data_IF_684605652921
#
_entry.id   IF_684605652921
#
_cell.length_a   1.000
_cell.length_b   1.000
_cell.length_c   1.000
_cell.angle_alpha   90.00
_cell.angle_beta   90.00
_cell.angle_gamma   90.00
#
_symmetry.space_group_name_H-M   'P 1'
#
loop_
_entity.id
_entity.type
_entity.pdbx_description
1 polymer ?
#
# COMPACT_ATOMS: atom_id res chain seq x y z
N UNK A 1 -24.17 -25.82 -43.00
CA UNK A 1 -24.06 -24.16 -43.04
C UNK A 1 -23.66 -23.79 -41.97
N UNK A 2 -22.33 -24.04 -41.87
CA UNK A 2 -20.91 -22.71 -41.71
C UNK A 2 -21.45 -21.90 -41.55
N UNK A 3 -20.20 -20.98 -40.86
CA UNK A 3 -20.54 -19.54 -40.88
C UNK A 3 -20.64 -19.19 -39.32
N UNK A 4 -19.71 -18.28 -38.29
CA UNK A 4 -19.03 -17.36 -38.19
C UNK A 4 -18.88 -16.62 -37.13
N UNK A 5 -17.75 -17.28 -36.05
CA UNK A 5 -17.86 -16.38 -35.01
C UNK A 5 -16.57 -16.13 -34.56
N UNK A 6 -15.64 -15.97 -35.07
CA UNK A 6 -14.12 -15.55 -35.19
C UNK A 6 -13.44 -14.21 -35.73
N UNK A 7 -14.29 -13.38 -35.56
CA UNK A 7 -14.19 -11.92 -35.70
C UNK A 7 -13.94 -10.37 -34.54
N UNK A 8 -14.24 -11.35 -34.11
CA UNK A 8 -14.91 -9.98 -32.56
C UNK A 8 -13.71 -9.99 -31.66
N UNK A 9 -12.35 -11.05 -31.37
CA UNK A 9 -11.52 -10.95 -30.55
C UNK A 9 -10.72 -9.97 -30.82
N UNK A 10 -9.45 -9.86 -32.17
CA UNK A 10 -9.06 -9.15 -32.42
C UNK A 10 -9.07 -7.56 -32.50
N UNK A 11 -10.03 -6.79 -32.19
CA UNK A 11 -10.54 -5.45 -32.69
C UNK A 11 -10.12 -5.02 -31.05
N UNK A 12 -10.44 -5.39 -30.24
CA UNK A 12 -10.60 -4.78 -28.61
C UNK A 12 -8.76 -4.99 -27.85
N UNK A 13 -8.15 -5.85 -28.83
CA UNK A 13 -6.55 -5.99 -28.16
C UNK A 13 -6.10 -4.46 -28.65
N UNK A 14 -6.32 -4.01 -29.97
CA UNK A 14 -5.60 -3.00 -30.64
C UNK A 14 -6.18 -1.79 -30.69
N UNK A 15 -7.62 -1.55 -29.27
CA UNK A 15 -8.05 -0.26 -29.11
C UNK A 15 -6.98 0.26 -28.01
N UNK A 16 -6.74 -0.16 -27.31
CA UNK A 16 -5.27 0.03 -26.09
C UNK A 16 -4.16 0.55 -26.76
N UNK A 17 -3.91 0.54 -27.68
CA UNK A 17 -2.63 0.73 -28.59
C UNK A 17 -2.62 1.87 -29.13
N UNK A 18 -3.96 2.43 -29.33
CA UNK A 18 -4.06 3.45 -30.27
C UNK A 18 -4.71 4.67 -29.57
N UNK A 19 -4.76 4.69 -28.33
CA UNK A 19 -4.89 5.96 -27.56
C UNK A 19 -3.29 6.77 -27.39
N UNK A 20 -2.43 6.60 -27.91
CA UNK A 20 -1.36 7.00 -27.84
C UNK A 20 -1.15 8.06 -29.05
N UNK A 21 -2.16 7.96 -30.07
CA UNK A 21 -1.88 8.96 -31.44
C UNK A 21 -3.01 9.71 -31.59
N UNK A 22 -3.81 10.40 -30.38
CA UNK A 22 -4.58 11.49 -30.43
C UNK A 22 -4.06 12.74 -30.15
N UNK A 23 -2.71 13.01 -31.21
CA UNK A 23 -2.21 13.77 -31.08
C UNK A 23 -2.55 15.65 -31.03
N UNK A 24 -2.10 15.70 -29.80
CA UNK A 24 -2.65 17.25 -29.11
C UNK A 24 -1.29 17.60 -29.29
N UNK A 25 -1.04 19.21 -30.13
CA UNK A 25 0.01 19.67 -30.49
C UNK A 25 0.02 20.69 -28.72
N UNK A 26 0.80 19.71 -27.80
CA UNK A 26 0.87 20.27 -26.95
C UNK A 26 2.71 20.68 -27.35
N UNK A 27 3.10 21.86 -27.50
CA UNK A 27 4.85 22.09 -28.01
C UNK A 27 5.26 21.95 -26.70
N UNK A 28 5.52 21.00 -26.22
CA UNK A 28 6.54 20.52 -24.82
C UNK A 28 8.01 21.18 -25.77
N UNK A 29 8.48 21.66 -25.14
CA UNK A 29 9.40 21.92 -25.44
C UNK A 29 10.21 21.03 -25.14
N UNK A 30 11.34 20.15 -26.07
CA UNK A 30 11.60 18.62 -25.53
C UNK A 30 12.72 17.90 -24.29
N UNK A 31 13.05 19.63 -23.76
CA UNK A 31 14.49 19.36 -22.99
C UNK A 31 13.87 18.89 -21.60
N UNK A 32 12.94 18.89 -21.00
CA UNK A 32 12.90 19.25 -19.38
C UNK A 32 11.49 18.16 -19.05
N UNK A 33 11.23 16.83 -20.61
CA UNK A 33 10.63 15.89 -20.05
C UNK A 33 11.27 14.87 -19.32
N UNK A 34 11.02 13.96 -18.42
CA UNK A 34 11.69 12.86 -18.25
C UNK A 34 10.33 11.55 -18.35
N UNK A 35 10.78 10.60 -18.78
CA UNK A 35 9.57 9.04 -18.76
C UNK A 35 10.29 7.68 -18.19
N UNK A 36 9.39 7.57 -17.66
CA UNK A 36 9.82 5.74 -16.82
C UNK A 36 8.35 5.65 -17.48
N UNK A 37 8.71 3.85 -17.51
CA UNK A 37 7.45 3.01 -17.97
C UNK A 37 7.94 1.85 -16.79
N UNK A 38 6.87 1.05 -15.85
CA UNK A 38 7.31 -0.52 -15.56
C UNK A 38 6.31 -1.16 -15.93
N UNK A 39 6.72 -2.08 -16.69
CA UNK A 39 5.60 -3.46 -17.39
C UNK A 39 5.87 -4.55 -15.74
N UNK A 40 5.10 -4.77 -15.22
CA UNK A 40 5.28 -5.54 -13.95
C UNK A 40 4.17 -7.05 -14.92
N UNK A 41 4.64 -8.12 -14.51
CA UNK A 41 3.84 -9.52 -14.95
C UNK A 41 3.75 -10.51 -13.62
N UNK A 42 3.37 -10.43 -13.63
CA UNK A 42 2.61 -11.40 -12.26
C UNK A 42 2.07 -12.96 -12.43
N UNK A 43 2.74 -14.06 -11.33
CA UNK A 43 2.19 -15.41 -11.16
C UNK A 43 1.94 -15.49 -10.00
N UNK A 44 0.25 -15.26 -9.73
CA UNK A 44 -0.07 -15.75 -8.52
C UNK A 44 -0.56 -17.29 -8.20
N UNK A 45 -0.33 -17.99 -7.41
CA UNK A 45 -0.02 -19.31 -6.87
C UNK A 45 -0.73 -19.37 -5.74
N UNK A 46 -2.12 -19.93 -5.15
CA UNK A 46 -3.04 -20.04 -3.91
C UNK A 46 -2.98 -21.69 -3.82
N UNK A 47 -3.19 -22.01 -2.40
CA UNK A 47 -3.33 -23.06 -2.02
C UNK A 47 -5.20 -23.11 -1.71
N UNK A 48 -5.45 -22.65 -2.41
CA UNK A 48 -7.09 -22.92 -2.48
C UNK A 48 -7.82 -24.27 -2.05
N UNK A 49 -8.49 -24.32 -0.96
CA UNK A 49 -9.36 -25.63 -1.00
C UNK A 49 -10.32 -25.65 -1.36
N UNK A 50 -11.35 -24.75 -1.74
CA UNK A 50 -12.26 -24.29 -2.38
C UNK A 50 -11.93 -24.94 -4.27
N UNK A 51 -12.90 -26.18 -4.98
CA UNK A 51 -12.65 -26.60 -6.50
C UNK A 51 -13.36 -25.36 -7.17
N UNK A 52 -13.78 -24.12 -6.83
CA UNK A 52 -14.60 -23.81 -7.57
C UNK A 52 -14.11 -22.42 -8.23
N UNK A 53 -12.29 -21.87 -7.50
CA UNK A 53 -11.57 -21.06 -8.09
C UNK A 53 -10.23 -21.72 -9.06
N UNK A 54 -9.40 -21.11 -9.97
CA UNK A 54 -8.33 -21.42 -10.03
C UNK A 54 -7.57 -20.99 -9.12
N UNK A 55 -6.43 -22.10 -8.76
CA UNK A 55 -5.31 -21.89 -8.27
C UNK A 55 -4.52 -21.09 -8.78
N UNK A 56 -4.36 -20.59 -9.41
CA UNK A 56 -3.18 -20.07 -10.52
C UNK A 56 -3.96 -18.37 -11.12
N UNK A 57 -3.19 -17.76 -11.10
CA UNK A 57 -4.00 -16.33 -11.85
C UNK A 57 -2.28 -15.68 -12.56
N UNK A 58 -2.15 -15.35 -13.79
CA UNK A 58 -1.70 -14.39 -14.57
C UNK A 58 -2.04 -13.20 -14.33
N UNK A 59 -1.23 -11.90 -14.58
CA UNK A 59 -1.55 -10.74 -14.27
C UNK A 59 -0.40 -9.99 -15.29
N UNK A 60 -1.02 -8.73 -15.45
CA UNK A 60 0.11 -7.53 -16.05
C UNK A 60 -0.68 -6.36 -15.76
N UNK A 61 0.55 -5.53 -15.26
CA UNK A 61 0.13 -4.66 -14.35
C UNK A 61 1.29 -3.01 -15.88
N UNK A 62 0.86 -2.14 -16.28
CA UNK A 62 1.73 -0.76 -17.07
C UNK A 62 1.49 0.21 -15.82
N UNK A 63 2.30 0.98 -15.32
CA UNK A 63 2.43 2.10 -14.89
C UNK A 63 3.75 2.71 -15.63
N UNK A 64 3.28 3.59 -16.07
CA UNK A 64 4.21 5.29 -16.69
C UNK A 64 4.03 5.93 -16.31
N UNK A 65 5.55 6.65 -15.78
CA UNK A 65 5.25 8.00 -14.92
C UNK A 65 6.17 9.78 -16.24
N UNK A 66 5.37 10.28 -16.38
CA UNK A 66 5.59 11.29 -17.28
C UNK A 66 6.01 12.57 -16.28
N UNK A 67 6.92 13.03 -16.16
CA UNK A 67 7.68 14.16 -15.42
C UNK A 67 7.78 15.30 -16.18
N UNK A 68 7.73 16.65 -15.67
CA UNK A 68 8.26 17.64 -16.73
C UNK A 68 8.31 18.94 -16.01
N UNK A 69 9.79 19.54 -15.86
CA UNK A 69 10.03 20.57 -14.99
C UNK A 69 9.63 21.92 -15.84
N UNK A 70 8.76 22.42 -15.50
CA UNK A 70 8.47 24.22 -16.04
C UNK A 70 9.36 25.00 -15.75
N UNK A 71 9.50 26.04 -16.53
CA UNK A 71 9.89 27.36 -16.05
C UNK A 71 10.62 27.34 -14.89
N UNK A 72 12.24 27.31 -14.72
CA UNK A 72 13.22 27.40 -13.80
C UNK A 72 13.84 26.12 -12.79
N UNK A 73 13.04 24.91 -12.86
CA UNK A 73 13.17 23.96 -12.08
C UNK A 73 12.25 24.26 -10.53
N UNK A 74 11.50 25.04 -10.29
CA UNK A 74 10.84 25.49 -9.64
C UNK A 74 9.38 24.95 -9.24
N UNK A 75 8.82 24.57 -10.93
CA UNK A 75 7.48 23.94 -10.76
C UNK A 75 8.03 22.50 -11.38
N UNK A 76 7.34 21.33 -11.17
CA UNK A 76 7.28 19.84 -11.53
C UNK A 76 5.79 19.74 -11.82
N UNK A 77 5.52 19.18 -13.11
CA UNK A 77 4.24 18.57 -13.26
C UNK A 77 4.40 16.64 -13.49
N UNK A 78 3.76 16.29 -12.60
CA UNK A 78 4.06 14.64 -12.03
C UNK A 78 2.62 14.06 -13.33
N UNK A 79 2.61 12.74 -14.09
CA UNK A 79 1.15 12.28 -14.27
C UNK A 79 2.03 11.02 -14.45
N UNK A 80 0.69 9.97 -13.16
CA UNK A 80 1.58 8.36 -13.44
C UNK A 80 0.43 7.64 -14.04
N UNK A 81 -0.16 7.41 -14.81
CA UNK A 81 -1.29 6.03 -14.99
C UNK A 81 -0.69 5.13 -15.04
N UNK A 82 -2.16 4.09 -14.43
CA UNK A 82 -1.69 2.71 -14.36
C UNK A 82 -2.75 1.99 -14.46
N UNK A 83 -2.23 0.67 -15.50
CA UNK A 83 -3.63 -0.14 -15.99
C UNK A 83 -2.89 -1.44 -15.25
N UNK A 84 -4.15 -2.37 -15.16
CA UNK A 84 -4.08 -3.50 -14.64
C UNK A 84 -4.80 -4.66 -15.93
N UNK A 85 -4.00 -5.73 -15.97
CA UNK A 85 -5.30 -6.87 -16.65
C UNK A 85 -5.15 -8.21 -15.70
N UNK A 86 -5.87 -8.83 -15.73
CA UNK A 86 -5.83 -10.49 -15.31
C UNK A 86 -6.69 -11.62 -16.19
N UNK A 87 -6.10 -12.24 -16.58
CA UNK A 87 -6.67 -14.05 -17.11
C UNK A 87 -7.80 -14.78 -16.65
N UNK A 88 -7.75 -14.81 -15.26
CA UNK A 88 -8.80 -15.72 -14.61
C UNK A 88 -9.88 -15.23 -13.94
N UNK A 89 -9.57 -13.39 -13.13
CA UNK A 89 -10.40 -12.79 -12.81
C UNK A 89 -10.39 -10.98 -13.53
N UNK A 90 -11.82 -11.18 -14.09
CA UNK A 90 -12.09 -10.09 -15.22
C UNK A 90 -12.15 -8.47 -14.46
N UNK A 91 -12.47 -9.41 -13.22
CA UNK A 91 -13.45 -7.86 -11.84
C UNK A 91 -12.33 -7.37 -11.54
N UNK A 92 -11.01 -7.75 -11.53
CA UNK A 92 -9.64 -7.26 -11.05
C UNK A 92 -8.76 -6.00 -12.08
N UNK A 93 -9.41 -6.30 -13.44
CA UNK A 93 -8.92 -5.34 -14.19
C UNK A 93 -9.23 -3.90 -14.18
N UNK A 94 -8.39 -3.12 -14.20
CA UNK A 94 -9.04 -1.79 -14.12
C UNK A 94 -7.65 -0.73 -14.29
N UNK A 95 -8.17 0.61 -14.79
CA UNK A 95 -7.43 1.63 -15.11
C UNK A 95 -7.69 2.73 -13.80
N UNK A 96 -6.14 3.31 -13.57
CA UNK A 96 -6.04 3.97 -12.14
C UNK A 96 -5.38 5.42 -12.49
N UNK A 97 -5.02 6.87 -12.12
CA UNK A 97 -4.69 7.53 -12.17
C UNK A 97 -3.74 7.77 -10.91
N UNK A 98 -2.41 7.04 -10.63
CA UNK A 98 -1.96 6.71 -9.23
C UNK A 98 -1.19 8.27 -8.24
N UNK A 99 -0.94 8.98 -9.81
CA UNK A 99 -0.56 10.56 -9.48
C UNK A 99 -0.68 11.43 -10.75
N UNK A 100 -1.28 12.38 -10.54
CA UNK A 100 -1.24 13.46 -11.45
C UNK A 100 -1.37 15.34 -10.40
N UNK A 101 -0.16 15.95 -10.62
CA UNK A 101 0.01 16.91 -9.72
C UNK A 101 0.77 17.80 -10.13
N UNK A 102 0.63 19.01 -9.55
CA UNK A 102 2.14 20.36 -9.89
C UNK A 102 2.40 20.14 -8.50
N UNK A 103 3.74 20.50 -8.21
CA UNK A 103 5.12 20.58 -7.41
C UNK A 103 5.40 21.72 -7.44
N UNK A 104 5.09 23.00 -7.19
CA UNK A 104 5.99 24.15 -6.71
C UNK A 104 7.02 24.03 -5.87
N UNK A 105 8.34 24.21 -5.44
CA UNK A 105 9.32 24.34 -4.73
C UNK A 105 9.66 25.80 -4.20
N UNK A 106 9.98 26.33 -3.66
CA UNK A 106 10.72 27.52 -3.31
C UNK A 106 11.71 27.41 -1.60
N UNK A 107 12.95 28.49 -1.78
CA UNK A 107 14.00 28.09 -0.86
C UNK A 107 12.96 27.58 0.63
N UNK A 108 12.17 27.77 1.07
CA UNK A 108 11.80 27.16 2.43
C UNK A 108 10.22 26.47 2.45
N UNK A 109 9.43 27.05 1.32
CA UNK A 109 8.10 26.06 1.27
C UNK A 109 8.07 25.31 -0.37
N UNK A 110 7.49 24.27 0.08
CA UNK A 110 6.60 23.12 -1.21
C UNK A 110 5.43 23.25 -1.07
N UNK A 111 4.25 23.68 -2.52
CA UNK A 111 3.06 23.66 -2.71
C UNK A 111 2.69 22.15 -3.34
N UNK A 112 1.98 21.81 -3.15
CA UNK A 112 1.27 20.36 -3.98
C UNK A 112 -0.37 20.45 -4.41
N UNK A 113 -0.60 20.39 -5.58
CA UNK A 113 -2.05 20.15 -5.84
C UNK A 113 -2.41 19.70 -6.59
N UNK A 114 -3.18 18.32 -6.75
CA UNK A 114 -3.61 17.20 -7.30
C UNK A 114 -3.44 15.68 -6.86
N UNK A 115 -3.42 14.94 -7.36
CA UNK A 115 -3.49 13.60 -7.20
C UNK A 115 -1.93 13.21 -6.51
N UNK A 116 -2.12 12.32 -5.31
CA UNK A 116 -0.76 12.05 -4.68
C UNK A 116 -0.71 10.78 -4.15
N UNK A 117 0.71 10.39 -3.83
CA UNK A 117 0.71 9.57 -2.93
C UNK A 117 1.82 9.76 -1.85
N UNK A 118 1.12 9.70 -0.76
CA UNK A 118 2.09 9.90 0.47
C UNK A 118 2.44 8.68 1.21
N UNK A 119 3.57 8.95 2.45
CA UNK A 119 3.86 6.72 3.16
C UNK A 119 4.01 8.14 4.43
N UNK A 120 3.70 7.34 5.17
CA UNK A 120 4.28 7.83 6.57
C UNK A 120 4.63 6.47 7.60
N UNK A 121 5.24 6.30 8.14
CA UNK A 121 6.08 5.08 9.12
C UNK A 121 7.34 4.74 9.50
N UNK A 122 8.07 4.22 10.21
CA UNK A 122 9.02 3.48 10.17
C UNK A 122 9.16 2.10 10.62
N UNK A 123 8.26 1.62 10.94
CA UNK A 123 8.01 -0.10 11.07
C UNK A 123 7.67 -1.00 9.97
N UNK A 124 8.41 -2.00 9.96
CA UNK A 124 8.56 -3.51 8.99
C UNK A 124 7.07 -4.28 8.87
N UNK A 125 6.55 -4.47 9.67
CA UNK A 125 5.76 -5.35 10.06
C UNK A 125 4.10 -4.63 9.88
N UNK A 126 3.99 -3.35 10.24
CA UNK A 126 3.03 -2.52 9.59
C UNK A 126 3.13 -1.12 9.92
N UNK A 127 2.29 -0.51 9.18
CA UNK A 127 2.39 1.24 9.67
C UNK A 127 0.99 1.70 9.72
N UNK A 128 1.03 1.64 11.08
CA UNK A 128 -0.35 2.61 11.98
C UNK A 128 -0.32 4.03 11.48
N UNK A 129 0.50 4.80 11.35
CA UNK A 129 0.51 5.98 11.13
C UNK A 129 0.37 6.89 9.64
N UNK A 130 0.36 6.04 8.53
CA UNK A 130 0.00 5.85 7.50
C UNK A 130 -1.61 5.87 6.95
N UNK A 131 -2.48 7.18 7.34
CA UNK A 131 -3.23 7.57 7.00
C UNK A 131 -3.69 8.47 6.05
N UNK A 132 -2.91 9.12 5.05
CA UNK A 132 -3.73 9.67 3.99
C UNK A 132 -3.48 9.02 2.60
N UNK A 133 -3.29 7.89 2.28
CA UNK A 133 -4.32 7.34 1.09
C UNK A 133 -4.55 6.11 1.27
N UNK A 134 -5.76 5.66 0.48
CA UNK A 134 -6.06 4.37 0.56
C UNK A 134 -5.47 3.17 0.45
N UNK A 135 -5.71 1.88 0.54
CA UNK A 135 -4.75 1.08 0.45
C UNK A 135 -5.55 0.49 -1.23
N UNK A 136 -5.30 -0.22 -2.04
CA UNK A 136 -5.72 -1.11 -3.03
C UNK A 136 -5.32 -2.53 -2.64
N UNK A 137 -6.04 -2.93 -1.81
CA UNK A 137 -6.18 -4.56 -1.96
C UNK A 137 -6.48 -5.21 -3.23
N UNK A 138 -6.64 -5.23 -4.04
CA UNK A 138 -6.36 -6.00 -5.67
C UNK A 138 -4.83 -6.07 -6.14
N UNK A 139 -4.27 -5.14 -5.45
CA UNK A 139 -2.77 -5.06 -6.03
C UNK A 139 -1.87 -5.65 -5.00
N UNK A 140 -1.66 -6.01 -3.35
CA UNK A 140 -1.31 -6.47 -2.54
C UNK A 140 -1.89 -6.63 -1.33
N UNK A 141 -1.33 -7.65 -0.84
CA UNK A 141 -2.23 -7.78 0.67
C UNK A 141 -1.60 -7.31 2.11
N UNK A 142 0.00 -6.90 2.07
CA UNK A 142 0.96 -6.31 2.60
C UNK A 142 0.46 -4.59 2.77
N UNK A 143 -0.63 -4.29 2.29
CA UNK A 143 -0.48 -2.78 2.57
C UNK A 143 -0.33 -1.36 1.99
N UNK A 144 0.84 -2.13 1.27
CA UNK A 144 1.96 -0.96 0.76
C UNK A 144 1.08 -0.12 -0.87
N UNK A 145 0.30 -1.25 -1.42
CA UNK A 145 0.05 -0.46 -3.08
C UNK A 145 -1.11 0.81 -2.68
N UNK A 146 -0.96 1.89 -2.69
CA UNK A 146 -1.88 2.89 -2.36
C UNK A 146 -2.46 3.39 -3.65
N UNK A 147 -4.01 3.75 -3.31
CA UNK A 147 -4.27 4.62 -4.12
C UNK A 147 -3.96 6.37 -4.40
N UNK A 148 -4.00 6.71 -5.11
CA UNK A 148 -3.22 8.64 -5.44
C UNK A 148 -5.01 8.90 -4.63
N UNK A 149 -4.77 9.94 -3.69
CA UNK A 149 -5.79 11.16 -3.28
C UNK A 149 -5.72 12.36 -3.85
N UNK A 150 -6.46 12.99 -4.08
CA UNK A 150 -6.57 14.42 -4.73
C UNK A 150 -6.01 15.16 -3.09
N UNK A 151 -5.42 15.68 -3.01
CA UNK A 151 -5.33 16.98 -2.27
C UNK A 151 -4.54 18.32 -2.50
N UNK A 152 -4.13 18.87 -1.49
CA UNK A 152 -3.71 20.70 -1.67
C UNK A 152 -2.48 20.04 -0.29
N UNK A 153 -0.91 20.06 -0.69
CA UNK A 153 0.18 19.80 0.41
C UNK A 153 0.67 21.22 0.56
N UNK A 154 0.41 21.88 1.43
CA UNK A 154 1.77 23.16 1.98
C UNK A 154 2.77 22.50 2.90
N UNK A 155 4.13 22.54 2.44
CA UNK A 155 4.93 22.23 3.62
C UNK A 155 5.70 23.89 3.83
N UNK A 156 6.57 23.71 5.08
CA UNK A 156 7.22 24.79 5.65
C UNK A 156 7.92 23.78 6.01
N UNK A 157 9.48 24.53 5.52
CA UNK A 157 10.78 24.07 5.68
C UNK A 157 11.74 24.90 6.73
N UNK A 158 11.89 24.17 8.45
CA UNK A 158 11.92 24.96 9.39
C UNK A 158 13.47 24.50 9.79
N UNK A 159 14.60 24.26 8.79
CA UNK A 159 16.13 24.36 8.84
C UNK A 159 15.84 22.54 8.66
N UNK A 160 16.16 21.44 9.91
CA UNK A 160 15.96 20.39 9.66
C UNK A 160 14.41 19.64 9.92
N UNK A 161 13.26 20.03 10.19
CA UNK A 161 12.14 20.01 10.42
C UNK A 161 11.36 20.35 9.08
N UNK A 162 10.20 19.75 8.70
CA UNK A 162 9.17 20.02 8.25
C UNK A 162 8.03 20.34 8.85
N UNK A 163 6.94 21.50 8.51
CA UNK A 163 5.56 21.29 9.30
C UNK A 163 4.61 21.31 7.82
N UNK A 164 4.25 20.30 7.76
CA UNK A 164 2.88 19.61 6.71
C UNK A 164 1.27 19.61 6.96
N UNK A 165 0.97 20.68 5.89
CA UNK A 165 -1.01 20.84 5.69
C UNK A 165 -1.08 20.04 4.53
N UNK A 166 -2.07 19.31 4.82
CA UNK A 166 -3.28 18.67 4.07
C UNK A 166 -4.50 18.81 4.17
N UNK A 167 -5.10 18.84 2.93
CA UNK A 167 -6.40 19.43 2.52
C UNK A 167 -6.80 18.34 1.68
N UNK A 168 -7.21 17.52 1.60
CA UNK A 168 -7.44 16.55 1.17
C UNK A 168 -9.33 16.04 0.61
N UNK A 169 -9.46 16.04 -0.65
CA UNK A 169 -11.02 15.98 -0.84
C UNK A 169 -11.47 14.46 -1.67
N UNK A 170 -12.49 14.49 -2.20
CA UNK A 170 -13.08 13.11 -2.86
C UNK A 170 -12.54 11.71 -1.97
N UNK A 171 -12.54 11.59 -1.47
CA UNK A 171 -12.15 10.50 -0.46
C UNK A 171 -12.43 8.95 -1.41
N UNK A 172 -11.69 8.34 -1.51
CA UNK A 172 -11.13 6.84 -2.46
C UNK A 172 -11.62 5.75 -1.31
N UNK A 173 -12.30 5.23 -1.70
CA UNK A 173 -12.76 3.82 -0.76
C UNK A 173 -11.99 2.75 -1.01
N UNK A 174 -11.48 1.81 -0.45
CA UNK A 174 -10.90 0.33 -0.27
C UNK A 174 -11.60 -0.15 -1.52
N UNK A 175 -10.40 -0.73 -2.29
CA UNK A 175 -11.00 -1.78 -3.64
C UNK A 175 -10.54 -3.11 -2.81
N UNK A 176 -11.57 -3.82 -2.61
CA UNK A 176 -11.29 -5.53 -2.10
C UNK A 176 -11.47 -6.58 -3.37
N UNK A 177 -10.68 -7.31 -3.33
CA UNK A 177 -10.69 -8.58 -3.85
C UNK A 177 -12.27 -8.72 -4.57
N UNK A 178 -12.64 -9.55 -5.41
CA UNK A 178 -13.99 -10.06 -5.70
C UNK A 178 -14.04 -11.11 -5.80
N UNK A 179 -15.31 -12.09 -5.02
CA UNK A 179 -15.62 -13.06 -4.31
C UNK A 179 -15.09 -14.30 -5.36
N UNK A 180 -14.78 -13.58 -6.73
CA UNK A 180 -14.34 -14.63 -7.49
C UNK A 180 -12.73 -15.02 -7.65
N UNK A 181 -11.95 -14.59 -6.45
CA UNK A 181 -10.34 -14.47 -6.41
C UNK A 181 -9.82 -15.46 -5.42
N UNK A 182 -8.90 -15.93 -5.54
CA UNK A 182 -8.82 -17.53 -4.91
C UNK A 182 -8.43 -16.33 -3.25
N UNK A 183 -7.93 -14.87 -3.30
CA UNK A 183 -7.33 -14.63 -2.06
C UNK A 183 -8.53 -13.24 -1.90
N UNK A 184 -10.00 -13.72 -1.94
CA UNK A 184 -11.12 -13.07 -1.70
C UNK A 184 -11.41 -13.33 -0.14
N UNK A 185 -12.01 -12.43 0.68
CA UNK A 185 -12.36 -12.87 1.68
C UNK A 185 -13.93 -13.89 1.80
N UNK A 186 -14.35 -14.63 2.57
CA UNK A 186 -15.17 -15.65 2.51
C UNK A 186 -16.30 -14.92 2.61
N UNK A 187 -16.67 -13.63 2.63
CA UNK A 187 -17.81 -13.03 2.10
C UNK A 187 -17.77 -11.92 1.24
N UNK A 188 -18.69 -11.94 0.15
CA UNK A 188 -18.78 -10.72 -0.52
C UNK A 188 -18.66 -9.27 0.30
N UNK A 189 -17.84 -8.38 -0.17
CA UNK A 189 -17.86 -7.48 0.19
C UNK A 189 -17.91 -6.32 -1.03
N UNK A 190 -19.17 -5.38 -1.31
CA UNK A 190 -19.66 -4.14 -2.39
C UNK A 190 -18.70 -3.48 -2.27
N UNK A 191 -17.96 -3.32 -3.56
CA UNK A 191 -16.92 -2.13 -4.03
C UNK A 191 -17.62 -0.67 -4.05
N UNK A 192 -18.82 -0.84 -4.48
CA UNK A 192 -19.76 0.41 -5.32
C UNK A 192 -20.62 1.01 -4.26
N UNK A 193 -21.02 0.38 -3.24
CA UNK A 193 -21.93 1.00 -2.24
C UNK A 193 -21.13 1.23 -0.63
N UNK A 194 -20.99 2.17 -0.56
CA UNK A 194 -19.93 2.66 0.80
C UNK A 194 -21.08 3.75 1.16
N UNK A 195 -20.84 3.07 2.68
CA UNK A 195 -21.97 4.35 3.59
C UNK A 195 -20.87 5.35 4.55
N UNK A 196 -21.19 6.34 4.07
CA UNK A 196 -20.01 7.26 4.87
C UNK A 196 -20.81 8.16 6.58
N UNK A 197 -19.29 8.12 7.48
CA UNK A 197 -20.38 8.89 8.57
C UNK A 197 -20.76 10.68 8.34
N UNK A 198 -20.31 10.75 7.02
CA UNK A 198 -19.89 12.25 6.60
C UNK A 198 -21.31 12.57 5.64
N UNK A 199 -21.90 13.49 6.32
CA UNK A 199 -23.33 13.85 5.41
C UNK A 199 -23.53 14.33 3.73
N UNK A 200 -22.26 14.30 3.77
CA UNK A 200 -21.48 14.94 1.87
C UNK A 200 -21.12 13.89 1.77
N UNK A 201 -20.54 12.44 2.21
CA UNK A 201 -19.97 11.75 1.83
C UNK A 201 -18.47 11.77 1.47
N UNK A 202 -18.28 10.85 0.30
CA UNK A 202 -16.94 10.98 -0.47
C UNK A 202 -16.53 12.22 -0.64
N UNK A 203 -17.50 13.43 -0.32
CA UNK A 203 -16.78 14.92 -0.71
C UNK A 203 -16.16 15.78 0.57
N UNK A 204 -16.34 14.40 1.86
CA UNK A 204 -16.23 15.20 2.80
C UNK A 204 -14.51 15.92 2.85
N UNK A 205 -14.30 16.83 3.41
CA UNK A 205 -12.63 17.98 3.78
C UNK A 205 -12.04 17.40 4.39
N UNK A 206 -11.24 16.08 4.43
CA UNK A 206 -10.33 15.85 5.60
C UNK A 206 -9.02 16.59 5.42
N UNK A 207 -8.49 16.61 6.96
CA UNK A 207 -7.21 17.73 6.68
C UNK A 207 -6.53 16.83 7.78
N UNK A 208 -4.90 16.85 7.36
CA UNK A 208 -4.46 16.32 8.44
C UNK A 208 -2.89 17.75 8.46
N UNK A 209 -1.96 17.39 9.42
CA UNK A 209 -0.80 18.29 9.89
C UNK A 209 0.30 17.06 10.45
N UNK A 210 1.17 17.34 9.64
CA UNK A 210 2.41 16.46 10.56
C UNK A 210 3.62 17.53 10.70
N UNK A 211 4.13 17.54 11.60
CA UNK A 211 5.16 17.85 12.04
C UNK A 211 6.35 16.41 12.28
N UNK A 212 7.63 16.80 11.36
CA UNK A 212 8.78 15.70 11.09
C UNK A 212 10.16 16.59 11.18
N UNK A 213 11.10 15.53 11.19
CA UNK A 213 12.73 16.10 11.39
C UNK A 213 13.14 15.21 11.66
N UNK A 214 14.81 15.53 11.86
CA UNK A 214 15.42 14.69 12.65
C UNK A 214 16.46 15.33 13.54
N UNK A 215 16.92 14.80 14.75
CA UNK A 215 18.11 15.51 15.57
C UNK A 215 18.69 14.34 15.73
N UNK A 216 20.18 14.44 15.29
CA UNK A 216 21.17 13.70 15.33
C UNK A 216 20.90 12.04 14.94
N UNK A 217 20.63 11.04 15.78
CA UNK A 217 20.65 9.76 15.87
C UNK A 217 18.90 9.57 15.39
N UNK A 218 18.10 10.47 15.73
CA UNK A 218 17.09 10.19 16.27
C UNK A 218 15.94 10.82 14.82
N UNK A 219 15.40 10.17 13.99
CA UNK A 219 14.05 10.26 12.97
C UNK A 219 12.57 10.58 14.23
N UNK A 220 11.92 11.63 13.45
CA UNK A 220 10.50 11.34 14.38
C UNK A 220 9.77 12.46 13.36
N UNK A 221 8.06 12.09 13.32
CA UNK A 221 7.36 12.44 13.34
C UNK A 221 6.07 12.59 13.86
N UNK A 222 5.67 13.62 14.06
CA UNK A 222 4.03 13.89 14.80
C UNK A 222 3.02 14.09 14.31
N UNK A 223 1.93 13.67 13.94
CA UNK A 223 0.87 14.01 13.39
C UNK A 223 -0.78 13.84 13.67
N UNK A 224 -1.42 15.04 13.55
CA UNK A 224 -2.96 14.61 13.41
C UNK A 224 -4.02 14.59 12.06
N UNK A 225 -4.57 14.11 11.97
CA UNK A 225 -5.31 13.56 11.10
C UNK A 225 -7.38 13.71 11.51
N UNK A 226 -7.60 14.97 10.94
CA UNK A 226 -9.36 14.74 11.03
C UNK A 226 -10.17 14.35 9.91
N UNK A 227 -10.91 13.03 9.61
CA UNK A 227 -11.52 13.25 8.30
C UNK A 227 -12.20 11.24 8.28
N UNK A 228 -12.58 11.23 7.28
CA UNK A 228 -12.62 9.53 6.98
C UNK A 228 -12.31 8.33 7.01
N UNK A 229 -12.51 7.76 8.14
CA UNK A 229 -11.47 6.60 8.18
C UNK A 229 -10.60 5.95 7.16
N UNK A 230 -9.62 5.53 6.64
CA UNK A 230 -8.70 4.69 5.83
C UNK A 230 -9.29 2.90 6.03
N UNK A 231 -9.88 2.80 7.16
CA UNK A 231 -10.27 1.22 7.65
C UNK A 231 -11.83 1.43 7.83
N UNK A 232 -12.25 0.67 6.97
CA UNK A 232 -13.62 0.51 6.47
C UNK A 232 -14.45 -0.30 7.91
N UNK A 233 -15.42 -0.08 8.38
CA UNK A 233 -16.33 -1.25 9.45
C UNK A 233 -16.83 -1.92 7.98
N UNK A 234 -17.80 -3.00 8.20
CA UNK A 234 -18.47 -3.95 7.16
C UNK A 234 -20.12 -4.14 8.02
N UNK A 235 -21.43 -3.58 7.32
CA UNK A 235 -22.62 -3.40 7.45
C UNK A 235 -22.96 -4.79 6.86
N UNK A 236 -23.43 -5.37 7.47
CA UNK A 236 -24.74 -6.56 6.30
C UNK A 236 -25.65 -6.45 6.08
N UNK A 237 -25.82 -6.63 4.79
CA UNK A 237 -27.35 -6.57 3.81
C UNK A 237 -27.77 -7.59 4.44
N UNK A 238 -29.40 -7.50 3.69
CA UNK A 238 -29.98 -9.10 4.20
C UNK A 238 -29.73 -9.94 2.34
N UNK A 239 -28.73 -9.09 1.23
CA UNK A 239 -28.26 -10.23 0.45
C UNK A 239 -27.60 -10.92 0.89
N UNK A 240 -26.62 -10.69 2.32
CA UNK A 240 -25.35 -11.49 2.70
C UNK A 240 -24.07 -10.83 2.17
N UNK A 241 -24.30 -9.36 1.02
CA UNK A 241 -23.37 -8.78 1.28
C UNK A 241 -23.11 -8.28 1.70
N UNK A 242 -21.70 -7.29 2.32
CA UNK A 242 -21.22 -6.33 3.32
C UNK A 242 -20.76 -5.61 2.55
N UNK A 243 -21.90 -4.05 2.90
CA UNK A 243 -21.17 -2.83 2.81
C UNK A 243 -20.01 -2.34 3.27
N UNK A 244 -19.28 -1.49 2.97
CA UNK A 244 -18.00 -0.45 2.97
C UNK A 244 -18.45 0.40 4.12
N UNK A 245 -18.40 0.88 5.86
CA UNK A 245 -18.87 1.73 6.32
C UNK A 245 -17.69 2.78 6.55
N UNK A 246 -17.14 3.75 6.21
CA UNK A 246 -16.33 5.04 6.74
C UNK A 246 -17.02 5.74 7.88
N UNK A 247 -16.72 5.46 9.19
CA UNK A 247 -16.70 6.68 10.01
C UNK A 247 -15.81 8.01 9.94
N UNK A 248 -16.20 9.17 10.36
CA UNK A 248 -15.58 10.23 10.60
C UNK A 248 -14.28 9.70 11.79
N UNK A 249 -13.12 10.31 11.88
CA UNK A 249 -11.97 9.92 13.20
C UNK A 249 -11.40 11.41 13.32
N UNK A 250 -10.73 11.42 14.29
CA UNK A 250 -9.40 12.19 14.90
C UNK A 250 -8.09 10.96 15.19
N UNK A 251 -7.14 11.23 14.64
CA UNK A 251 -6.38 10.22 14.70
C UNK A 251 -5.06 11.38 15.41
N UNK A 252 -4.20 10.67 16.82
CA UNK A 252 -3.22 11.46 16.48
C UNK A 252 -2.38 10.41 16.33
N UNK A 253 -0.69 10.45 15.75
CA UNK A 253 0.18 9.70 15.22
C UNK A 253 1.22 10.25 15.58
N UNK A 254 2.01 8.97 16.28
CA UNK A 254 3.87 9.61 16.50
C UNK A 254 4.53 8.33 15.82
N UNK A 255 5.63 8.68 15.04
CA UNK A 255 6.58 7.87 14.57
C UNK A 255 8.30 8.33 15.39
N UNK A 256 9.07 7.24 15.44
CA UNK A 256 9.98 7.36 15.42
C UNK A 256 11.20 6.25 15.54
N UNK A 257 12.40 7.08 14.47
CA UNK A 257 13.27 5.83 14.60
C UNK A 257 15.04 6.36 15.23
N UNK A 258 15.43 5.67 15.96
CA UNK A 258 16.93 5.72 16.43
C UNK A 258 17.75 4.81 15.93
N UNK A 259 18.59 5.36 15.46
CA UNK A 259 20.00 4.89 14.59
C UNK A 259 21.28 5.16 15.61
N UNK A 260 21.52 3.86 16.11
CA UNK A 260 22.70 3.76 17.30
C UNK A 260 23.57 2.44 16.67
N UNK A 261 24.71 2.55 16.11
CA UNK A 261 25.92 2.19 15.51
C UNK A 261 25.03 0.94 14.72
N UNK A 262 24.74 -0.61 15.21
CA UNK A 262 24.28 -1.30 14.65
C UNK A 262 23.04 -1.54 14.67
N UNK A 263 21.72 -0.97 15.52
CA UNK A 263 20.31 -0.72 16.16
C UNK A 263 20.03 0.25 15.59
N UNK A 264 18.85 -0.33 15.07
CA UNK A 264 17.62 0.72 14.76
C UNK A 264 16.31 -0.08 15.43
N UNK A 265 16.17 1.11 16.42
CA UNK A 265 15.13 1.13 16.99
C UNK A 265 13.39 1.58 16.40
N UNK A 266 12.79 1.27 16.29
CA UNK A 266 11.45 1.54 15.65
C UNK A 266 10.15 1.87 17.17
N UNK A 267 8.93 2.51 16.17
CA UNK A 267 7.98 3.27 17.11
C UNK A 267 7.10 3.71 16.13
N UNK A 268 6.10 3.03 16.29
CA UNK A 268 4.82 3.88 15.76
C UNK A 268 3.73 3.92 17.09
N UNK A 269 2.75 4.83 16.87
CA UNK A 269 1.76 5.21 18.07
C UNK A 269 0.61 5.48 17.16
N UNK A 270 -0.58 5.37 17.55
CA UNK A 270 -1.56 6.43 17.26
C UNK A 270 -3.03 6.03 18.22
N UNK A 271 -3.71 7.18 18.34
CA UNK A 271 -4.49 7.44 19.03
C UNK A 271 -5.62 7.90 18.57
N UNK A 272 -6.84 7.02 18.47
CA UNK A 272 -7.92 7.39 17.52
C UNK A 272 -9.37 7.49 17.88
N UNK A 273 -10.16 8.11 18.01
CA UNK A 273 -11.11 8.70 18.35
C UNK A 273 -12.35 8.41 17.03
N UNK A 274 -13.59 8.21 17.17
CA UNK A 274 -14.60 7.86 15.87
C UNK A 274 -15.73 9.01 16.61
N UNK A 275 -16.23 9.75 15.74
CA UNK A 275 -17.18 10.28 15.58
C UNK A 275 -18.39 9.42 15.43
N UNK A 276 -18.98 9.31 16.90
CA UNK A 276 -20.23 8.37 16.81
C UNK A 276 -20.80 7.10 16.06
N UNK A 277 -21.02 6.12 16.65
CA UNK A 277 -22.03 4.76 16.30
C UNK A 277 -21.00 3.85 15.61
N UNK A 278 -19.74 3.79 16.25
CA UNK A 278 -18.22 2.57 16.13
C UNK A 278 -18.66 1.90 17.68
N UNK A 279 -18.30 0.59 17.44
CA UNK A 279 -18.27 -0.41 18.47
C UNK A 279 -17.43 0.00 19.56
N UNK A 280 -16.71 0.79 19.16
CA UNK A 280 -15.03 1.32 20.07
C UNK A 280 -15.58 2.94 19.88
N UNK A 281 -15.56 3.70 20.93
CA UNK A 281 -15.24 4.82 21.29
C UNK A 281 -14.50 5.66 20.67
N UNK A 282 -13.24 4.97 20.97
CA UNK A 282 -11.66 5.17 20.97
C UNK A 282 -10.68 4.17 21.05
N UNK A 283 -9.61 4.21 20.62
CA UNK A 283 -8.35 3.14 20.70
C UNK A 283 -7.23 3.73 20.40
N UNK A 284 -6.22 2.90 21.41
CA UNK A 284 -4.66 3.13 20.98
C UNK A 284 -4.17 2.09 20.54
N UNK A 285 -3.05 2.10 19.28
CA UNK A 285 -2.35 1.20 18.82
C UNK A 285 -1.18 1.59 18.89
N UNK A 286 -0.42 0.59 19.01
CA UNK A 286 1.61 1.03 18.53
C UNK A 286 1.78 -0.56 18.35
N UNK A 287 3.38 -0.23 17.42
CA UNK A 287 4.09 -0.99 17.16
C UNK A 287 5.70 -0.30 17.46
N UNK A 288 6.50 -1.52 18.25
CA UNK A 288 7.61 -1.00 18.90
C UNK A 288 8.60 -2.19 18.44
N UNK A 289 9.51 -1.78 17.98
CA UNK A 289 10.57 -3.29 17.78
C UNK A 289 12.09 -2.16 17.31
N UNK A 290 12.66 -3.61 17.26
CA UNK A 290 14.27 -2.83 16.60
C UNK A 290 15.04 -3.96 15.50
N UNK A 291 15.77 -3.82 14.64
CA UNK A 291 16.41 -4.26 13.94
C UNK A 291 18.08 -4.43 14.33
N UNK A 292 19.05 -5.13 13.88
CA UNK A 292 20.28 -4.95 14.53
C UNK A 292 20.66 -5.36 13.54
N UNK A 293 21.73 -4.83 12.91
CA UNK A 293 22.58 -5.37 11.72
C UNK A 293 24.11 -6.10 11.95
N UNK A 294 24.45 -7.27 11.18
CA UNK A 294 25.90 -7.65 11.23
C UNK A 294 25.66 -7.83 9.81
N UNK A 295 27.08 -6.77 9.52
CA UNK A 295 27.53 -6.41 8.42
C UNK A 295 29.11 -7.21 7.39
N UNK A 296 28.97 -7.96 6.29
CA UNK A 296 30.13 -8.35 5.92
C UNK A 296 30.36 -9.54 6.11
N UNK A 297 29.19 -10.11 6.59
CA UNK A 297 29.41 -11.91 6.77
C UNK A 297 29.80 -12.77 5.65
N UNK A 298 30.59 -13.62 6.10
CA UNK A 298 31.06 -14.57 5.05
C UNK A 298 32.16 -13.85 4.07
N UNK A 299 32.75 -13.23 4.77
CA UNK A 299 34.29 -12.18 3.71
C UNK A 299 33.38 -11.40 2.86
N UNK A 300 32.41 -10.15 3.38
CA UNK A 300 31.76 -9.43 2.81
C UNK A 300 31.09 -9.76 1.52
N UNK A 301 30.21 -11.12 2.04
CA UNK A 301 29.56 -11.52 0.86
C UNK A 301 27.64 -11.43 1.01
N UNK A 302 27.16 -10.86 2.26
CA UNK A 302 26.36 -10.63 2.78
C UNK A 302 26.27 -10.04 4.04
N UNK A 303 25.18 -9.32 4.33
CA UNK A 303 24.64 -8.64 5.45
C UNK A 303 23.41 -9.47 6.15
N UNK A 304 23.23 -9.48 7.07
CA UNK A 304 22.33 -9.92 8.52
C UNK A 304 21.41 -8.97 9.05
N UNK A 305 20.40 -8.39 8.68
CA UNK A 305 19.37 -7.40 9.63
C UNK A 305 18.55 -8.93 10.73
N UNK A 306 18.77 -8.67 11.73
CA UNK A 306 17.50 -9.77 12.93
C UNK A 306 16.69 -8.55 13.36
N UNK A 307 15.07 -9.08 13.23
CA UNK A 307 14.08 -7.84 13.02
C UNK A 307 13.06 -8.06 14.43
N UNK A 308 12.46 -7.33 15.61
CA UNK A 308 11.58 -8.10 15.94
C UNK A 308 10.64 -6.95 15.90
N UNK A 309 9.09 -7.12 16.50
CA UNK A 309 8.52 -5.99 16.64
C UNK A 309 7.22 -6.31 17.00
N UNK A 310 7.00 -5.63 18.08
CA UNK A 310 5.49 -6.04 19.14
C UNK A 310 4.71 -4.88 18.43
N UNK A 311 3.42 -5.59 18.03
CA UNK A 311 2.06 -4.72 17.88
C UNK A 311 1.00 -4.76 18.81
N UNK A 312 0.29 -3.87 19.18
CA UNK A 312 -0.36 -3.57 20.27
C UNK A 312 -1.74 -3.01 20.25
N UNK A 313 -3.44 -3.34 20.19
CA UNK A 313 -4.10 -2.89 20.07
C UNK A 313 -4.78 -2.59 20.66
N UNK A 314 -5.16 -1.71 21.81
CA UNK A 314 -6.35 -1.54 22.91
C UNK A 314 -8.01 -1.95 22.32
N UNK A 315 -8.20 -2.31 21.71
CA UNK A 315 -9.64 -3.13 21.10
C UNK A 315 -9.30 -4.73 21.51
N UNK A 316 -8.27 -5.33 21.52
CA UNK A 316 -7.90 -6.79 21.82
C UNK A 316 -9.17 -7.80 20.38
N UNK A 317 -9.59 -8.55 21.01
CA UNK A 317 -10.81 -8.67 20.30
C UNK A 317 -11.49 -8.30 18.91
N UNK A 318 -12.12 -7.10 19.47
CA UNK A 318 -12.42 -6.10 18.40
C UNK A 318 -11.75 -5.45 17.42
N UNK A 319 -10.95 -5.49 17.78
CA UNK A 319 -9.93 -5.10 16.53
C UNK A 319 -10.12 -5.40 14.94
N UNK A 320 -10.41 -4.52 14.39
CA UNK A 320 -11.14 -4.52 12.51
C UNK A 320 -9.03 -5.59 12.11
N UNK A 321 -8.55 -5.31 12.62
CA UNK A 321 -6.97 -5.72 12.14
C UNK A 321 -6.33 -7.04 12.93
N UNK A 322 -5.78 -7.54 12.24
CA UNK A 322 -5.52 -9.05 12.77
C UNK A 322 -4.36 -9.05 13.72
N UNK A 323 -3.44 -7.87 14.02
CA UNK A 323 -2.44 -7.50 14.53
C UNK A 323 -2.74 -6.88 16.39
N UNK A 324 -3.21 -7.81 16.94
CA UNK A 324 -3.97 -7.10 17.92
C UNK A 324 -2.46 -6.87 19.22
N UNK A 325 -1.89 -8.25 19.30
CA UNK A 325 -1.09 -8.23 20.19
C UNK A 325 0.15 -9.64 20.01
N UNK A 326 0.65 -9.20 18.87
CA UNK A 326 1.60 -10.01 17.97
C UNK A 326 3.33 -9.78 18.07
N UNK A 327 3.87 -10.74 17.85
CA UNK A 327 5.15 -10.26 18.40
C UNK A 327 5.98 -10.73 16.62
N UNK A 328 6.18 -9.97 15.81
CA UNK A 328 6.51 -10.48 14.15
C UNK A 328 8.22 -10.30 14.96
N UNK A 329 8.88 -11.54 14.24
CA UNK A 329 10.44 -11.57 14.17
C UNK A 329 11.15 -12.42 12.76
N UNK A 330 12.05 -11.69 12.34
CA UNK A 330 12.33 -11.50 11.27
C UNK A 330 13.76 -11.69 10.81
N UNK A 331 14.62 -12.16 9.94
CA UNK A 331 15.74 -11.90 9.06
C UNK A 331 15.92 -11.30 7.80
N UNK A 332 16.73 -10.38 7.72
CA UNK A 332 16.60 -9.63 6.64
C UNK A 332 18.24 -9.93 5.92
N UNK A 333 18.09 -10.26 4.38
CA UNK A 333 19.14 -11.09 4.46
C UNK A 333 19.86 -9.93 2.91
N UNK A 334 20.91 -9.21 3.27
CA UNK A 334 20.64 -8.35 2.09
C UNK A 334 22.51 -9.18 1.08
N UNK A 335 22.59 -9.43 0.27
CA UNK A 335 23.56 -9.42 -1.02
C UNK A 335 24.25 -8.78 -0.97
N UNK A 336 25.42 -8.61 -0.81
CA UNK A 336 26.56 -7.56 -1.32
C UNK A 336 27.40 -7.76 -2.67
N UNK A 337 26.13 -8.51 -3.48
CA UNK A 337 26.53 -8.25 -5.23
C UNK A 337 25.52 -7.18 -5.97
N UNK A 338 26.31 -7.04 -7.69
CA UNK A 338 25.70 -6.29 -8.38
C UNK A 338 24.19 -6.43 -8.20
N UNK A 339 23.96 -7.23 -8.02
CA UNK A 339 22.47 -7.32 -8.51
C UNK A 339 21.38 -6.84 -7.40
N UNK A 340 21.58 -6.74 -6.60
CA UNK A 340 20.87 -6.13 -5.24
C UNK A 340 20.28 -6.95 -4.43
N UNK A 341 20.57 -8.40 -4.58
CA UNK A 341 19.75 -9.35 -3.83
C UNK A 341 19.40 -9.32 -2.75
N UNK A 342 18.03 -9.51 -1.81
CA UNK A 342 17.80 -9.41 -0.27
C UNK A 342 16.44 -10.34 -0.27
N UNK A 343 16.75 -10.86 0.64
CA UNK A 343 15.29 -11.78 1.18
C UNK A 343 15.14 -11.35 2.28
N UNK A 344 13.66 -10.92 2.53
CA UNK A 344 13.03 -10.87 4.18
C UNK A 344 12.28 -11.98 4.29
N UNK A 345 12.71 -12.54 5.71
CA UNK A 345 11.76 -13.77 6.05
C UNK A 345 11.39 -13.42 7.70
N UNK A 346 9.85 -13.48 8.06
CA UNK A 346 9.61 -13.41 9.27
C UNK A 346 8.24 -14.18 9.81
N UNK A 347 7.92 -14.10 10.41
CA UNK A 347 7.04 -14.92 11.03
C UNK A 347 6.02 -14.03 12.14
N UNK A 348 4.71 -13.87 12.20
CA UNK A 348 4.07 -13.34 13.41
C UNK A 348 3.38 -14.18 14.26
N UNK A 349 3.49 -14.22 15.74
CA UNK A 349 2.85 -15.23 16.45
C UNK A 349 2.17 -14.10 17.12
N UNK A 350 0.68 -14.80 17.55
CA UNK A 350 -0.04 -13.99 18.48
C UNK A 350 0.26 -14.66 19.52
N UNK A 351 0.41 -13.42 20.52
CA UNK A 351 0.66 -13.89 22.36
C UNK A 351 -0.29 -14.48 22.75
N UNK A 352 -1.53 -13.77 22.62
CA UNK A 352 -2.92 -14.46 23.35
C UNK A 352 -3.25 -16.26 22.78
N UNK A 353 -3.06 -16.32 21.47
CA UNK A 353 -3.27 -18.04 21.10
C UNK A 353 -2.38 -18.38 20.60
N UNK A 354 -2.07 -19.40 19.44
CA UNK A 354 -1.52 -20.41 18.73
C UNK A 354 -1.45 -19.42 17.16
N UNK A 355 -2.17 -18.52 16.89
CA UNK A 355 -2.17 -18.11 15.54
C UNK A 355 -0.63 -17.88 15.55
N UNK A 356 0.16 -18.02 13.84
CA UNK A 356 1.02 -18.32 12.89
C UNK A 356 0.79 -17.51 11.74
N UNK A 357 1.53 -16.76 11.35
CA UNK A 357 1.63 -16.22 10.00
C UNK A 357 3.16 -16.15 9.71
N UNK A 358 3.10 -16.77 8.56
CA UNK A 358 4.62 -16.68 8.17
C UNK A 358 4.78 -15.81 6.48
N UNK A 359 5.67 -14.74 6.02
CA UNK A 359 5.92 -14.36 5.25
C UNK A 359 7.19 -14.14 4.75
N UNK A 360 7.47 -14.17 3.46
CA UNK A 360 8.69 -14.06 2.69
C UNK A 360 8.66 -13.51 1.34
N UNK A 361 9.93 -12.11 1.58
CA UNK A 361 9.81 -11.57 0.38
C UNK A 361 11.27 -11.83 -0.27
N UNK A 362 11.55 -11.53 -1.45
CA UNK A 362 12.74 -11.70 -2.39
C UNK A 362 12.82 -11.05 -3.41
N UNK A 363 14.08 -10.34 -3.37
CA UNK A 363 13.76 -9.55 -4.95
C UNK A 363 15.53 -9.19 -5.30
N UNK A 364 15.65 -9.25 -6.87
CA UNK A 364 16.97 -9.42 -7.24
C UNK A 364 16.85 -8.45 -8.65
N UNK A 365 17.19 -8.18 -9.38
CA UNK A 365 17.70 -7.38 -10.69
C UNK A 365 18.46 -8.32 -11.50
N UNK A 366 17.66 -8.63 -12.32
CA UNK A 366 18.42 -9.48 -13.68
C UNK A 366 18.16 -8.64 -15.45
N UNK A 367 18.85 -9.34 -15.94
CA UNK A 367 18.79 -8.92 -17.45
C UNK A 367 19.18 -7.03 -17.21
N UNK A 368 19.89 -6.50 -16.53
CA UNK A 368 20.25 -5.31 -16.14
C UNK A 368 19.12 -4.26 -16.23
N UNK A 369 17.93 -4.09 -16.64
CA UNK A 369 16.30 -3.36 -16.27
C UNK A 369 15.21 -3.80 -15.75
N UNK A 370 15.50 -4.71 -15.94
CA UNK A 370 14.64 -6.02 -15.18
C UNK A 370 14.60 -6.15 -13.52
N UNK A 371 13.90 -6.65 -12.91
CA UNK A 371 13.54 -7.20 -11.53
C UNK A 371 12.84 -8.09 -11.24
N UNK A 372 13.37 -9.46 -10.43
CA UNK A 372 12.30 -10.46 -10.11
C UNK A 372 12.09 -9.97 -8.57
N UNK A 373 10.97 -10.32 -8.21
CA UNK A 373 10.58 -10.54 -6.94
C UNK A 373 9.50 -11.47 -6.41
N UNK A 374 9.64 -11.83 -5.40
CA UNK A 374 8.52 -12.99 -5.00
C UNK A 374 8.43 -12.64 -3.47
N UNK A 375 7.17 -12.88 -3.59
CA UNK A 375 6.52 -12.72 -1.79
C UNK A 375 5.47 -13.98 -1.61
N UNK A 376 6.17 -14.27 -0.53
CA UNK A 376 4.86 -15.87 0.23
C UNK A 376 4.39 -15.34 1.74
N UNK A 377 3.08 -16.12 1.61
CA UNK A 377 2.32 -15.73 2.83
C UNK A 377 2.06 -17.12 3.44
N UNK A 378 1.82 -17.71 4.48
CA UNK A 378 1.33 -18.78 5.28
C UNK A 378 0.39 -18.66 6.46
N UNK A 379 -0.24 -19.27 6.66
CA UNK A 379 -1.49 -18.99 7.59
C UNK A 379 -1.37 -20.28 8.37
N UNK A 380 -1.03 -20.41 10.15
CA UNK A 380 -1.04 -21.90 10.46
C UNK A 380 -1.93 -21.59 11.96
N UNK A 381 -2.42 -22.74 12.73
CA UNK A 381 -3.39 -22.44 13.51
C UNK A 381 -4.18 -21.35 14.01
N UNK A 382 -4.76 -20.94 12.83
CA UNK A 382 -5.15 -19.33 13.10
C UNK A 382 -6.75 -19.51 13.97
N UNK A 383 -6.62 -18.91 14.97
CA UNK A 383 -8.04 -19.46 15.86
C UNK A 383 -9.11 -18.76 15.66
N UNK A 384 -9.77 -18.89 15.67
CA UNK A 384 -11.56 -18.59 15.60
C UNK A 384 -11.80 -16.95 15.59
N UNK A 385 -11.23 -16.97 17.24
CA UNK A 385 -11.41 -15.51 17.56
C UNK A 385 -10.75 -14.40 16.92
N UNK A 386 -9.51 -15.02 16.35
CA UNK A 386 -8.52 -13.81 15.38
C UNK A 386 -9.00 -13.46 14.22
N UNK A 387 -8.73 -12.15 13.94
CA UNK A 387 -9.24 -11.25 12.59
C UNK A 387 -8.60 -11.95 11.55
N UNK A 388 -7.68 -12.60 11.72
CA UNK A 388 -6.89 -13.22 10.09
C UNK A 388 -7.31 -14.64 10.40
N UNK A 389 -8.59 -14.97 10.69
CA UNK A 389 -9.42 -16.41 10.75
C UNK A 389 -10.08 -16.51 9.31
N UNK A 390 -10.24 -15.51 8.69
CA UNK A 390 -10.84 -15.38 7.19
C UNK A 390 -9.68 -15.47 6.10
N UNK A 391 -8.41 -15.81 6.83
CA UNK A 391 -7.29 -15.26 5.67
C UNK A 391 -6.80 -16.94 5.75
N UNK A 392 -7.23 -17.77 7.23
CA UNK A 392 -6.24 -18.98 6.98
C UNK A 392 -6.19 -19.89 5.89
N UNK A 393 -7.20 -19.91 5.16
CA UNK A 393 -7.00 -20.84 3.92
C UNK A 393 -6.20 -19.92 2.58
N UNK A 394 -5.90 -18.52 2.88
CA UNK A 394 -5.36 -17.69 2.05
C UNK A 394 -3.67 -18.01 1.93
N UNK A 395 -3.12 -18.93 1.81
CA UNK A 395 -1.81 -19.34 1.56
C UNK A 395 -1.43 -18.71 -0.24
N UNK A 396 -0.09 -18.37 0.04
CA UNK A 396 0.14 -17.58 -1.54
C UNK A 396 1.41 -17.34 -1.87
N UNK A 397 1.51 -17.96 -3.01
CA UNK A 397 2.82 -17.38 -3.39
C UNK A 397 2.94 -16.65 -4.75
N UNK A 398 3.66 -15.26 -4.76
CA UNK A 398 3.20 -14.17 -6.20
C UNK A 398 5.00 -14.31 -6.72
N UNK A 399 4.59 -14.12 -7.71
CA UNK A 399 5.81 -14.23 -8.15
C UNK A 399 5.96 -13.26 -9.35
N UNK A 400 6.91 -11.60 -9.67
CA UNK A 400 6.59 -10.77 -10.69
C UNK A 400 7.38 -10.46 -11.42
N UNK A 401 8.19 -9.85 -12.53
CA UNK A 401 8.49 -9.63 -13.21
C UNK A 401 8.28 -8.13 -13.69
N UNK A 402 9.43 -7.45 -13.01
CA UNK A 402 9.06 -5.86 -13.11
C UNK A 402 10.34 -5.21 -14.53
N UNK A 403 9.70 -4.51 -15.51
CA UNK A 403 10.70 -4.28 -16.34
C UNK A 403 10.28 -2.71 -16.64
N UNK A 404 11.92 -2.29 -16.63
CA UNK A 404 11.95 -0.76 -16.65
C UNK A 404 12.54 0.05 -17.62
N UNK A 405 11.60 0.92 -18.59
CA UNK A 405 12.15 1.69 -20.14
C UNK A 405 11.90 2.81 -19.92
#
# INVERSE_FOLDING_TARGET
MTNSHSGKRHERALAALLLCSLGLPMTLSASNTHFEATLKTQALLTQSTDSTHSNKQFGVGLEAEFSNNFDSDNLIGIFTPYARWANENQEVNHADVRELHLLHTAEHWEGLVGISRVFWGVTESGHLVDIINQTDQREGFDGEDKLGQPMIRLSRILGQDTLDLFFLSGFRERKFLPASSPLALPFPISNNNAVYGASNGRQHLDIAVRFSGYRNAIDYGISWFSGTSRDPDFISEATGVYLQRYPLIDQLGLDLQLTLESWLWKLEAIHRTFDSESSTDTYTAAITGAEYSLFGLANGLFDLGLLAEWHTDSRDNLATVPLQNDLFTGLRLGFNDTQSSEVLAGAFFDLDDDSTSLRVEARRRVFGDARISLEAQSFTNIDLKNAAYYLRDSDFLLLSLHVFF
#
